data_IF_538971214575
#
_entry.id   IF_538971214575
#
_cell.length_a   1.000
_cell.length_b   1.000
_cell.length_c   1.000
_cell.angle_alpha   90.00
_cell.angle_beta   90.00
_cell.angle_gamma   90.00
#
_symmetry.space_group_name_H-M   'P 1'
#
loop_
_entity.id
_entity.type
_entity.pdbx_description
1 polymer ?
#
# COMPACT_ATOMS: atom_id res chain seq x y z
N UNK A 1 15.96 3.34 1.18
CA UNK A 1 15.96 3.94 0.29
C UNK A 1 14.31 4.65 1.37
N UNK A 2 14.09 5.60 1.93
CA UNK A 2 12.87 5.93 2.92
C UNK A 2 12.54 7.39 1.92
N UNK A 3 13.08 7.53 1.29
CA UNK A 3 12.99 9.27 0.75
C UNK A 3 11.73 8.92 0.05
N UNK A 4 11.36 8.52 -1.30
CA UNK A 4 10.39 8.44 -2.17
C UNK A 4 9.04 8.36 -1.55
N UNK A 5 9.35 7.71 -0.56
CA UNK A 5 7.75 7.40 -0.03
C UNK A 5 7.66 8.80 1.04
N UNK A 6 8.44 9.62 1.44
CA UNK A 6 8.83 11.10 1.89
C UNK A 6 8.84 12.51 1.17
N UNK A 7 8.52 12.73 -0.29
CA UNK A 7 8.79 13.21 -1.06
C UNK A 7 7.12 14.40 -0.78
N UNK A 8 7.05 15.16 0.27
CA UNK A 8 6.70 16.35 0.55
C UNK A 8 7.19 17.59 0.44
N UNK A 9 6.91 18.27 -0.64
CA UNK A 9 6.66 19.40 -0.95
C UNK A 9 6.28 20.67 0.08
N UNK A 10 5.96 21.16 0.80
CA UNK A 10 5.17 22.10 2.10
C UNK A 10 4.32 21.45 2.36
N UNK A 11 4.81 20.15 3.32
CA UNK A 11 3.91 19.47 3.92
C UNK A 11 3.10 18.69 3.75
N UNK A 12 2.96 18.82 2.13
CA UNK A 12 1.39 17.99 1.59
C UNK A 12 1.87 16.62 0.91
N UNK A 13 1.60 15.35 0.93
CA UNK A 13 2.09 14.11 0.28
C UNK A 13 1.69 14.95 -1.25
N UNK A 14 2.65 14.35 -2.24
CA UNK A 14 2.52 14.71 -3.74
C UNK A 14 1.55 13.64 -4.31
N UNK A 15 1.68 12.11 -3.83
CA UNK A 15 0.41 10.81 -4.09
C UNK A 15 -0.87 11.82 -4.17
N UNK A 16 -1.51 12.48 -3.04
CA UNK A 16 -2.90 12.93 -3.21
C UNK A 16 -2.79 14.22 -4.37
N UNK A 17 -1.99 15.48 -4.93
CA UNK A 17 -2.12 16.29 -6.00
C UNK A 17 -2.08 15.47 -7.24
N UNK A 18 -1.31 14.53 -7.71
CA UNK A 18 -1.13 13.65 -8.51
C UNK A 18 -2.15 12.69 -8.93
N UNK A 19 -3.16 12.12 -8.04
CA UNK A 19 -4.51 11.70 -8.19
C UNK A 19 -5.28 12.67 -8.27
N UNK A 20 -5.41 13.92 -7.93
CA UNK A 20 -6.62 15.02 -7.74
C UNK A 20 -6.41 15.43 -9.52
N UNK A 21 -5.08 16.06 -9.83
CA UNK A 21 -5.13 16.31 -11.06
C UNK A 21 -5.13 14.82 -12.32
N UNK A 22 -5.19 13.73 -11.95
CA UNK A 22 -5.29 12.65 -12.96
C UNK A 22 -6.46 12.18 -12.42
N UNK A 23 -7.36 12.43 -12.01
CA UNK A 23 -8.92 12.09 -11.39
C UNK A 23 -9.72 13.35 -12.26
N UNK A 24 -9.26 14.14 -12.47
CA UNK A 24 -9.78 15.69 -13.16
C UNK A 24 -9.72 15.39 -14.88
N UNK A 25 -8.26 14.57 -15.41
CA UNK A 25 -7.81 14.22 -16.41
C UNK A 25 -8.88 13.41 -17.04
N UNK A 26 -9.15 11.82 -16.25
CA UNK A 26 -9.89 10.86 -16.99
C UNK A 26 -11.19 11.05 -16.39
N UNK A 27 -11.74 12.19 -15.99
CA UNK A 27 -13.67 12.56 -15.74
C UNK A 27 -13.49 13.72 -17.13
N UNK A 28 -12.55 14.29 -17.25
CA UNK A 28 -12.63 15.43 -18.37
C UNK A 28 -12.34 14.54 -19.55
N UNK A 29 -11.76 13.48 -19.69
CA UNK A 29 -11.36 12.35 -21.10
C UNK A 29 -12.86 11.81 -21.29
N UNK A 30 -13.54 11.11 -20.47
CA UNK A 30 -14.40 10.43 -20.41
C UNK A 30 -16.39 11.44 -21.16
N UNK A 31 -16.20 12.28 -20.39
CA UNK A 31 -17.00 13.34 -20.42
C UNK A 31 -16.85 13.71 -22.16
N UNK A 32 -15.97 13.95 -22.93
CA UNK A 32 -15.85 14.50 -24.40
C UNK A 32 -16.21 13.58 -24.85
N UNK A 33 -17.22 14.44 -26.09
CA UNK A 33 -18.06 13.84 -27.07
C UNK A 33 -16.97 13.19 -27.99
N UNK A 34 -18.20 12.17 -28.37
CA UNK A 34 -17.68 11.10 -29.35
C UNK A 34 -17.35 11.81 -30.81
N UNK A 35 -15.63 12.18 -31.11
CA UNK A 35 -15.24 12.52 -31.68
C UNK A 35 -15.03 11.87 -33.00
N UNK A 36 -15.27 11.76 -34.23
CA UNK A 36 -15.01 10.80 -35.03
C UNK A 36 -13.59 10.52 -35.52
N UNK A 37 -13.46 9.57 -34.50
CA UNK A 37 -11.73 9.39 -33.96
C UNK A 37 -11.51 7.94 -35.58
N UNK A 38 -10.63 7.61 -35.66
CA UNK A 38 -10.30 6.67 -36.69
C UNK A 38 -10.84 5.79 -36.44
N UNK A 39 -11.49 4.73 -36.99
CA UNK A 39 -12.18 3.78 -36.49
C UNK A 39 -11.50 1.68 -35.80
N UNK A 40 -10.55 2.53 -34.55
CA UNK A 40 -9.74 1.43 -34.10
C UNK A 40 -10.99 0.92 -33.62
N UNK A 41 -11.41 -0.31 -33.48
CA UNK A 41 -12.19 -1.36 -32.73
C UNK A 41 -11.71 -1.24 -31.58
N UNK A 42 -12.57 -1.04 -30.66
CA UNK A 42 -12.16 -1.06 -28.62
C UNK A 42 -11.28 0.15 -28.50
N UNK A 43 -10.92 0.62 -28.75
CA UNK A 43 -9.73 1.70 -28.52
C UNK A 43 -10.29 2.78 -27.39
N UNK A 44 -11.79 2.40 -27.29
CA UNK A 44 -12.23 3.13 -26.01
C UNK A 44 -12.25 2.03 -24.71
N UNK A 45 -12.13 0.61 -24.80
CA UNK A 45 -12.18 0.14 -24.09
C UNK A 45 -10.36 -0.11 -23.43
N UNK A 46 -10.03 0.19 -24.44
CA UNK A 46 -8.28 0.22 -23.18
C UNK A 46 -7.80 0.98 -23.15
N UNK A 47 -8.69 2.60 -23.48
CA UNK A 47 -8.70 4.04 -22.74
C UNK A 47 -9.42 3.72 -21.49
N UNK A 48 -10.45 3.20 -21.45
CA UNK A 48 -11.00 2.66 -20.11
C UNK A 48 -10.17 1.67 -18.96
N UNK A 49 -10.16 0.93 -19.40
CA UNK A 49 -8.83 0.12 -18.73
C UNK A 49 -7.39 0.22 -18.68
N UNK A 50 -7.05 1.47 -19.40
CA UNK A 50 -5.67 2.23 -19.00
C UNK A 50 -6.04 3.32 -17.83
N UNK A 51 -7.06 4.31 -18.05
CA UNK A 51 -7.12 5.27 -17.12
C UNK A 51 -7.84 4.63 -15.47
N UNK A 52 -8.66 3.29 -15.47
CA UNK A 52 -8.73 2.61 -14.23
C UNK A 52 -7.47 2.51 -13.81
N UNK A 53 -7.04 1.22 -14.45
CA UNK A 53 -5.86 0.85 -13.98
C UNK A 53 -4.90 1.98 -13.27
N UNK A 54 -4.46 3.10 -13.61
CA UNK A 54 -3.88 4.16 -13.49
C UNK A 54 -4.57 5.07 -12.26
N UNK A 55 -6.22 5.15 -12.14
CA UNK A 55 -6.26 5.33 -11.00
C UNK A 55 -6.39 4.81 -9.83
N UNK A 56 -6.70 2.91 -10.07
CA UNK A 56 -6.45 2.20 -8.64
C UNK A 56 -5.11 2.26 -8.09
N UNK A 57 -4.09 2.87 -9.24
CA UNK A 57 -2.65 2.62 -8.81
C UNK A 57 -2.40 3.74 -8.04
N UNK A 58 -2.82 4.89 -8.15
CA UNK A 58 -2.48 6.27 -7.73
C UNK A 58 -3.34 6.09 -5.99
N UNK A 59 -5.01 5.58 -6.57
CA UNK A 59 -5.44 5.21 -4.90
C UNK A 59 -4.67 5.07 -3.96
N UNK A 60 -4.61 3.62 -4.42
CA UNK A 60 -3.57 2.50 -3.76
C UNK A 60 -1.64 3.22 -3.01
N UNK A 61 -1.65 4.15 -4.18
CA UNK A 61 -0.38 5.03 -3.48
C UNK A 61 -0.36 5.95 -2.51
N UNK A 62 -1.65 7.13 -2.72
CA UNK A 62 -1.96 8.30 -2.26
C UNK A 62 -2.44 7.21 -0.76
N UNK A 63 -3.28 6.14 -0.28
CA UNK A 63 -3.74 6.12 1.16
C UNK A 63 -2.14 5.51 2.03
N UNK A 64 -2.00 6.35 2.95
CA UNK A 64 -0.80 6.23 4.24
C UNK A 64 -0.93 4.56 5.04
N UNK A 65 0.28 3.90 4.61
CA UNK A 65 0.38 2.77 5.36
C UNK A 65 0.29 2.62 6.95
N UNK A 66 0.19 3.76 7.16
CA UNK A 66 -0.02 3.88 9.00
C UNK A 66 -1.39 3.36 9.11
N UNK A 67 -1.36 2.05 10.13
CA UNK A 67 -2.10 1.36 11.13
C UNK A 67 -2.87 0.75 10.51
N UNK A 68 -2.68 0.29 9.08
CA UNK A 68 -3.75 -0.32 8.58
C UNK A 68 -3.18 -1.48 7.51
N UNK A 69 -4.16 -2.62 7.58
CA UNK A 69 -3.81 -3.57 6.82
C UNK A 69 -3.65 -3.75 5.03
N UNK A 70 -2.19 -3.71 4.74
CA UNK A 70 -1.97 -3.48 3.66
C UNK A 70 -3.12 -4.06 2.26
N UNK A 71 -4.15 -5.44 3.19
CA UNK A 71 -4.89 -5.56 2.02
C UNK A 71 -6.09 -4.54 2.61
N UNK A 72 -6.64 -4.32 3.31
CA UNK A 72 -7.67 -3.71 3.25
C UNK A 72 -7.27 -2.02 2.52
N UNK A 73 -6.13 -1.28 2.54
CA UNK A 73 -5.95 -0.57 1.77
C UNK A 73 -5.90 -0.70 0.48
N UNK A 74 -5.83 -1.97 -0.16
CA UNK A 74 -5.78 -2.46 -1.52
C UNK A 74 -7.87 -2.48 -2.05
N UNK A 75 -8.11 -3.37 -0.93
CA UNK A 75 -9.63 -3.44 -1.24
C UNK A 75 -10.64 -1.84 -1.52
N UNK A 76 -10.08 -0.75 -0.52
CA UNK A 76 -10.55 0.46 -1.02
C UNK A 76 -10.27 1.24 -2.12
N UNK A 77 -9.05 1.25 -2.43
CA UNK A 77 -8.75 1.66 -3.89
C UNK A 77 -9.41 0.62 -4.90
N UNK A 78 -9.42 -0.25 -4.85
CA UNK A 78 -10.48 -1.05 -5.47
C UNK A 78 -11.88 -0.73 -5.59
N UNK A 79 -12.61 -0.64 -4.48
CA UNK A 79 -13.46 -0.31 -4.15
C UNK A 79 -14.20 1.20 -4.87
N UNK A 80 -13.30 2.02 -4.55
CA UNK A 80 -13.62 3.54 -4.72
C UNK A 80 -13.55 3.43 -6.37
N UNK A 81 -12.46 3.29 -7.05
CA UNK A 81 -12.31 2.86 -8.43
C UNK A 81 -13.75 2.27 -9.17
N UNK A 82 -13.79 1.05 -8.74
CA UNK A 82 -15.02 0.55 -9.14
C UNK A 82 -16.56 1.34 -9.10
N UNK A 83 -16.56 1.85 -7.65
CA UNK A 83 -17.70 2.83 -7.49
C UNK A 83 -18.03 4.13 -8.42
N UNK A 84 -16.54 4.61 -8.57
CA UNK A 84 -16.64 5.94 -9.64
C UNK A 84 -16.73 5.43 -10.92
N UNK A 85 -16.21 4.45 -11.27
CA UNK A 85 -16.30 3.75 -12.90
C UNK A 85 -17.87 3.76 -12.92
N UNK A 86 -18.74 3.39 -12.20
CA UNK A 86 -20.16 3.32 -12.52
C UNK A 86 -20.96 4.35 -12.49
N UNK A 87 -19.89 5.20 -11.40
CA UNK A 87 -21.03 6.75 -11.56
C UNK A 87 -20.26 7.25 -13.12
N UNK A 88 -18.72 7.45 -13.56
CA UNK A 88 -18.97 7.84 -14.73
C UNK A 88 -19.77 7.39 -16.20
N UNK A 89 -19.62 5.98 -15.98
CA UNK A 89 -20.69 5.68 -17.06
C UNK A 89 -22.19 6.26 -16.61
N UNK A 90 -22.40 6.41 -15.43
CA UNK A 90 -23.67 6.97 -15.73
C UNK A 90 -24.13 8.42 -15.92
N UNK A 91 -22.73 9.07 -15.62
CA UNK A 91 -22.89 10.76 -16.24
C UNK A 91 -22.59 10.99 -17.45
N UNK A 92 -22.18 10.00 -18.10
CA UNK A 92 -21.93 9.95 -19.34
C UNK A 92 -22.71 10.05 -20.34
N UNK A 93 -24.03 9.54 -19.87
CA UNK A 93 -25.24 9.62 -20.79
C UNK A 93 -25.65 11.24 -20.75
N UNK A 94 -25.33 12.12 -20.00
CA UNK A 94 -25.85 13.47 -19.47
C UNK A 94 -24.89 14.24 -20.02
N UNK A 95 -23.83 13.98 -21.20
CA UNK A 95 -22.87 14.71 -22.18
C UNK A 95 -23.73 13.83 -23.48
N UNK A 96 -24.19 13.01 -23.79
CA UNK A 96 -24.70 11.89 -25.19
C UNK A 96 -23.60 11.46 -25.22
N UNK A 97 -23.15 10.86 -24.78
CA UNK A 97 -22.43 9.34 -24.55
C UNK A 97 -23.19 8.52 -24.76
N UNK A 98 -22.76 7.24 -25.24
CA UNK A 98 -23.93 5.73 -24.87
C UNK A 98 -23.19 4.73 -23.52
N UNK A 99 -24.20 4.90 -22.44
CA UNK A 99 -22.95 4.39 -21.64
C UNK A 99 -23.08 2.58 -21.94
N UNK A 100 -22.10 1.46 -21.99
CA UNK A 100 -21.77 0.69 -22.38
C UNK A 100 -21.16 -0.55 -21.00
N UNK A 101 -21.59 -1.56 -20.67
CA UNK A 101 -21.45 -2.46 -20.19
C UNK A 101 -20.53 -2.74 -19.79
N UNK A 102 -19.99 -2.99 -21.07
CA UNK A 102 -18.56 -3.37 -21.84
C UNK A 102 -17.35 -2.65 -21.00
N UNK A 103 -17.47 -1.08 -21.13
CA UNK A 103 -16.79 0.10 -20.63
C UNK A 103 -16.37 0.23 -18.99
N UNK A 104 -17.84 -0.07 -18.76
CA UNK A 104 -17.25 -0.59 -16.98
C UNK A 104 -16.60 -1.58 -16.40
N UNK A 105 -17.18 -2.97 -17.26
CA UNK A 105 -15.72 -4.02 -17.50
C UNK A 105 -14.61 -3.80 -17.68
N UNK A 106 -14.44 -2.81 -18.42
CA UNK A 106 -12.85 -2.27 -18.65
C UNK A 106 -12.04 -1.50 -17.58
N UNK A 107 -13.05 -1.39 -16.56
CA UNK A 107 -13.29 -0.04 -15.65
C UNK A 107 -12.47 -0.89 -14.69
N UNK A 108 -13.38 -2.16 -14.15
CA UNK A 108 -13.07 -2.92 -13.56
C UNK A 108 -12.05 -3.74 -13.63
N UNK A 109 -12.06 -4.35 -14.73
CA UNK A 109 -10.59 -4.97 -14.65
C UNK A 109 -9.00 -4.35 -14.60
N UNK A 110 -9.37 -2.85 -15.26
CA UNK A 110 -8.27 -2.23 -15.07
C UNK A 110 -7.87 -1.35 -13.62
N UNK A 111 -9.15 -1.15 -12.65
CA UNK A 111 -8.82 -0.94 -11.55
C UNK A 111 -7.99 -2.32 -10.35
N UNK A 112 -8.95 -3.47 -10.99
CA UNK A 112 -8.05 -4.96 -10.46
C UNK A 112 -6.64 -4.79 -11.43
N UNK A 113 -6.08 -4.22 -12.36
CA UNK A 113 -4.68 -4.40 -12.88
C UNK A 113 -3.98 -3.21 -12.00
N UNK A 114 -4.68 -2.41 -12.04
CA UNK A 114 -3.94 -0.78 -11.17
C UNK A 114 -4.05 -1.47 -9.38
N UNK A 115 -4.52 -1.90 -8.86
CA UNK A 115 -4.24 -2.90 -7.19
C UNK A 115 -2.90 -3.64 -7.76
N UNK A 116 -3.32 -4.44 -8.88
CA UNK A 116 -1.65 -5.59 -8.89
C UNK A 116 -0.20 -4.96 -9.03
N UNK A 117 -0.69 -3.67 -10.48
CA UNK A 117 0.83 -3.03 -10.17
C UNK A 117 1.23 -2.59 -9.54
N UNK A 118 0.68 -2.06 -8.59
CA UNK A 118 1.33 -1.62 -7.21
C UNK A 118 1.62 -2.62 -5.95
N UNK A 119 1.02 -3.61 -5.89
CA UNK A 119 1.68 -4.81 -5.19
C UNK A 119 3.11 -5.30 -5.92
N UNK A 120 2.88 -5.00 -6.88
CA UNK A 120 4.14 -5.54 -7.66
C UNK A 120 5.60 -4.59 -7.97
N UNK A 121 4.83 -3.50 -8.18
CA UNK A 121 6.11 -2.43 -7.41
C UNK A 121 6.48 -2.28 -6.48
N UNK A 122 5.65 -2.04 -4.96
CA UNK A 122 5.89 -2.12 -4.11
C UNK A 122 6.94 -3.49 -3.50
N UNK A 123 6.72 -5.01 -4.17
CA UNK A 123 7.46 -5.86 -4.20
C UNK A 123 9.10 -5.69 -4.91
N UNK A 124 9.31 -4.96 -5.74
CA UNK A 124 10.39 -4.77 -5.96
C UNK A 124 11.17 -3.86 -5.65
N UNK A 125 10.28 -2.17 -5.21
CA UNK A 125 11.17 -1.46 -4.89
C UNK A 125 11.45 -1.47 -3.15
N UNK A 126 10.50 -2.55 -2.39
CA UNK A 126 10.88 -3.16 -0.81
C UNK A 126 11.06 -4.30 -0.60
N UNK A 127 11.86 -5.12 -1.10
CA UNK A 127 12.15 -6.33 -0.88
C UNK A 127 12.79 -7.03 0.58
N UNK A 128 11.53 -7.41 1.09
CA UNK A 128 11.68 -8.35 2.30
C UNK A 128 12.96 -8.05 1.97
N UNK A 129 13.78 -7.67 3.31
CA UNK A 129 14.91 -8.77 3.51
C UNK A 129 14.85 -9.31 4.51
N UNK A 130 14.89 -10.82 3.99
CA UNK A 130 15.18 -12.08 5.49
C UNK A 130 15.31 -11.53 6.51
N UNK A 131 14.50 -11.72 7.72
CA UNK A 131 14.39 -10.94 9.13
C UNK A 131 15.50 -11.98 9.79
N UNK A 132 16.55 -11.21 10.31
CA UNK A 132 17.63 -11.89 10.87
C UNK A 132 17.64 -12.14 12.44
N UNK A 133 16.36 -12.92 12.67
CA UNK A 133 15.70 -13.55 13.64
C UNK A 133 16.51 -14.30 14.23
N UNK A 134 17.53 -14.94 13.91
CA UNK A 134 17.94 -16.50 14.24
C UNK A 134 19.60 -15.78 15.40
N UNK A 135 20.25 -14.61 15.37
CA UNK A 135 21.05 -14.18 16.14
C UNK A 135 20.95 -13.31 17.42
N UNK A 136 19.71 -13.70 18.20
CA UNK A 136 19.40 -13.28 19.42
C UNK A 136 19.54 -14.63 20.44
N UNK A 137 19.24 -15.67 19.93
CA UNK A 137 19.21 -16.56 21.11
C UNK A 137 19.98 -17.48 21.27
N UNK A 138 21.44 -17.14 20.85
CA UNK A 138 22.34 -18.07 21.60
C UNK A 138 23.42 -17.39 22.68
N UNK A 139 23.23 -15.91 22.26
CA UNK A 139 24.20 -15.52 23.76
C UNK A 139 24.01 -15.49 25.20
N UNK A 140 22.40 -15.92 25.37
CA UNK A 140 22.15 -15.88 26.54
C UNK A 140 22.22 -16.94 27.68
N UNK A 141 22.95 -18.19 26.92
CA UNK A 141 22.66 -18.91 27.52
C UNK A 141 23.81 -19.88 28.36
N UNK A 142 24.90 -19.23 27.80
CA UNK A 142 26.41 -19.57 28.43
C UNK A 142 26.98 -18.96 29.88
N UNK A 143 25.89 -17.94 30.15
CA UNK A 143 26.34 -17.19 31.55
C UNK A 143 25.92 -17.26 32.78
N UNK A 144 25.17 -18.51 33.16
CA UNK A 144 24.55 -19.01 33.99
C UNK A 144 25.60 -20.24 34.77
N UNK A 145 26.20 -20.85 33.96
CA UNK A 145 26.96 -21.80 34.48
C UNK A 145 28.28 -22.18 35.66
N UNK A 146 28.50 -21.01 36.09
CA UNK A 146 29.93 -20.94 36.94
C UNK A 146 29.52 -20.38 37.89
N UNK A 147 28.57 -20.37 38.74
CA UNK A 147 28.98 -19.53 40.55
C UNK A 147 27.96 -20.84 41.19
N UNK A 148 28.43 -22.28 41.57
CA UNK A 148 27.58 -22.93 42.73
C UNK A 148 29.09 -23.96 43.27
N UNK A 149 29.96 -23.32 43.93
CA UNK A 149 30.44 -24.12 45.10
C UNK A 149 30.58 -24.20 46.41
N UNK A 150 29.66 -24.79 47.05
CA UNK A 150 30.12 -25.50 48.44
C UNK A 150 31.35 -24.72 48.94
N UNK A 151 31.13 -24.04 50.60
CA UNK A 151 30.82 -24.94 51.89
C UNK A 151 31.23 -24.08 53.02
N UNK A 152 30.95 -23.87 54.13
CA UNK A 152 29.66 -24.34 55.39
C UNK A 152 29.50 -23.11 56.25
N UNK A 153 28.48 -23.29 57.48
CA UNK A 153 28.28 -22.83 58.52
C UNK A 153 28.61 -23.41 59.91
N UNK A 154 28.49 -21.94 60.58
CA UNK A 154 28.19 -22.11 61.57
C UNK A 154 29.72 -22.34 62.71
N UNK A 155 29.93 -21.05 63.31
CA UNK A 155 31.12 -21.16 64.86
C UNK A 155 30.08 -20.52 65.64
N UNK A 156 29.64 -20.40 66.36
CA UNK A 156 28.88 -19.33 67.80
C UNK A 156 30.16 -19.61 68.49
N UNK A 157 30.83 -18.51 69.49
CA UNK A 157 31.96 -19.00 70.34
C UNK A 157 31.70 -17.48 71.73
N UNK A 158 31.36 -17.86 72.46
CA UNK A 158 31.54 -16.71 73.35
C UNK A 158 32.93 -16.75 73.93
N UNK A 159 33.69 -15.46 74.14
CA UNK A 159 35.31 -15.63 74.40
C UNK A 159 35.28 -14.40 75.42
N UNK A 160 35.31 -14.26 76.78
CA UNK A 160 35.93 -13.64 77.58
C UNK A 160 36.82 -12.97 77.45
N UNK A 161 37.36 -11.42 77.73
CA UNK A 161 39.06 -11.13 78.30
C UNK A 161 38.45 -9.69 78.73
N UNK A 162 38.14 -8.96 79.52
CA UNK A 162 39.01 -8.43 81.01
C UNK A 162 40.58 -7.87 80.07
N UNK A 163 40.70 -6.61 80.66
CA UNK A 163 41.70 -5.90 80.43
C UNK A 163 41.13 -4.38 81.65
#
# INVERSE_FOLDING_TARGET
>A
MRFLTRLTLFGIRLAPILLAIYWILIFTGTHLPTVPMPAVRNLDKVQHFVAFTGLAFLLAWSIPTSGRDPRTKMIFAFLISVCYGMFDELTQQFVGRNTELADFVADCVGALAGVFVYLFAKMILFPTSPDSGERQGMDQHETEGKTETKTDPDVAVSGRRVA
#
